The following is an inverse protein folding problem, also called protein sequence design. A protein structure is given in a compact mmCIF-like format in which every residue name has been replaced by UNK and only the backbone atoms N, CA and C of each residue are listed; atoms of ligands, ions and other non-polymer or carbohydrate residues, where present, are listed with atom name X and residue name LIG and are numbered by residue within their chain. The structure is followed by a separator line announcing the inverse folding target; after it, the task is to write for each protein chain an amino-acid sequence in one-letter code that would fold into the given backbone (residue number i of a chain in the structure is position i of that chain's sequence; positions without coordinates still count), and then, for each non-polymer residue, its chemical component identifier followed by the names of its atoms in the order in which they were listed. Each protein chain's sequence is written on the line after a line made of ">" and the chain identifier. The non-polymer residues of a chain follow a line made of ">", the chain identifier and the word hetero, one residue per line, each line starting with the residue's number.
data_IF_235785930344
#
_entry.id   IF_235785930344
#
_cell.length_a   1.000
_cell.length_b   1.000
_cell.length_c   1.000
_cell.angle_alpha   90.00
_cell.angle_beta   90.00
_cell.angle_gamma   90.00
#
_symmetry.space_group_name_H-M   'P 1'
#
loop_
_entity.id
_entity.type
_entity.pdbx_description
1 polymer ?
#
# COMPACT_ATOMS: atom_id res chain seq x y z
N UNK A 1 5.91 4.57 -18.82
CA UNK A 1 5.45 3.93 -16.50
C UNK A 1 5.38 5.11 -16.13
N UNK A 2 4.43 6.08 -16.23
CA UNK A 2 4.68 7.33 -15.30
C UNK A 2 4.55 6.63 -13.57
N UNK A 3 5.28 6.93 -12.70
CA UNK A 3 5.24 7.09 -11.43
C UNK A 3 5.00 8.05 -10.60
N UNK A 4 3.54 8.03 -10.28
CA UNK A 4 3.23 9.06 -9.54
C UNK A 4 3.58 8.73 -7.71
N UNK A 5 3.96 9.90 -7.02
CA UNK A 5 3.88 9.23 -6.01
C UNK A 5 3.56 10.34 -4.54
N UNK A 6 3.50 10.37 -3.71
CA UNK A 6 2.95 11.28 -2.44
C UNK A 6 3.12 11.01 -1.15
N UNK A 7 3.46 12.44 -0.52
CA UNK A 7 4.09 11.55 1.20
C UNK A 7 3.05 12.09 1.84
N UNK A 8 2.66 11.00 2.98
CA UNK A 8 1.87 11.22 3.55
C UNK A 8 2.27 10.73 5.54
N UNK A 9 1.86 11.76 6.34
CA UNK A 9 2.54 11.31 8.02
C UNK A 9 1.54 10.27 7.92
N UNK A 10 1.80 9.23 8.56
CA UNK A 10 1.06 8.04 9.28
C UNK A 10 2.13 6.77 10.00
N UNK A 11 1.06 6.59 11.36
CA UNK A 11 2.17 5.22 11.78
C UNK A 11 2.52 4.36 10.81
N UNK A 12 1.35 3.37 10.03
CA UNK A 12 1.90 2.62 9.43
C UNK A 12 1.39 2.57 8.03
N UNK A 13 1.54 1.55 7.16
CA UNK A 13 1.47 1.33 5.42
C UNK A 13 -0.35 1.56 5.74
N UNK A 14 -0.85 0.90 6.44
CA UNK A 14 -2.34 0.97 6.60
C UNK A 14 -3.44 2.44 6.64
N UNK A 15 -2.49 2.88 7.67
CA UNK A 15 -3.14 4.23 8.01
C UNK A 15 -2.86 4.80 7.15
N UNK A 16 -2.26 5.04 6.61
CA UNK A 16 -1.38 5.66 5.48
C UNK A 16 -3.13 5.83 4.20
N UNK A 17 -3.24 4.53 4.15
CA UNK A 17 -4.64 4.54 2.87
C UNK A 17 -5.69 4.90 3.74
N UNK A 18 -5.98 5.01 4.86
CA UNK A 18 -6.98 5.68 5.63
C UNK A 18 -6.99 7.07 6.04
N UNK A 19 -5.57 7.52 6.14
CA UNK A 19 -5.59 8.71 5.79
C UNK A 19 -5.58 9.43 4.65
N UNK A 20 -5.07 9.15 3.28
CA UNK A 20 -5.52 9.62 2.40
C UNK A 20 -6.81 9.48 1.84
N UNK A 21 -7.76 8.51 2.36
CA UNK A 21 -9.29 8.76 2.03
C UNK A 21 -9.30 9.72 2.80
N UNK A 22 -9.37 10.28 4.13
CA UNK A 22 -9.72 11.56 5.16
C UNK A 22 -9.80 12.54 4.21
N UNK A 23 -7.83 12.65 3.79
CA UNK A 23 -7.95 13.69 3.22
C UNK A 23 -8.55 13.95 1.85
N UNK A 24 -8.90 12.82 1.40
CA UNK A 24 -9.41 12.93 -0.20
C UNK A 24 -10.93 13.51 0.26
N UNK A 25 -11.68 12.79 1.59
CA UNK A 25 -12.63 13.77 1.97
C UNK A 25 -13.14 15.45 1.97
N UNK A 26 -11.88 15.88 1.92
CA UNK A 26 -11.95 17.36 2.28
C UNK A 26 -11.76 17.94 1.09
N UNK A 27 -12.05 17.16 -0.24
CA UNK A 27 -12.60 17.90 -1.66
C UNK A 27 -13.88 18.21 -1.59
N UNK A 28 -14.35 19.12 -1.60
CA UNK A 28 -15.87 19.07 -2.08
C UNK A 28 -16.63 18.14 -2.99
N UNK A 29 -16.12 17.32 -4.10
CA UNK A 29 -16.30 16.48 -4.75
C UNK A 29 -16.52 15.27 -4.02
N UNK A 30 -16.53 14.79 -2.77
CA UNK A 30 -16.70 13.77 -1.69
C UNK A 30 -17.24 14.32 -0.28
N UNK A 31 -17.87 15.82 -0.31
CA UNK A 31 -18.48 16.62 0.64
C UNK A 31 -20.48 16.05 1.15
N UNK A 32 -20.74 15.63 -0.01
CA UNK A 32 -22.16 15.66 -0.05
C UNK A 32 -23.02 14.60 0.29
N UNK A 33 -22.36 13.33 0.27
CA UNK A 33 -23.18 11.78 0.31
C UNK A 33 -22.45 11.08 1.59
N UNK A 34 -24.33 10.20 1.97
CA UNK A 34 -23.75 9.41 3.24
C UNK A 34 -22.83 8.23 3.14
N UNK A 35 -22.22 8.08 1.80
CA UNK A 35 -21.06 6.74 1.41
C UNK A 35 -19.70 7.56 0.59
N UNK A 36 -19.96 9.04 1.58
CA UNK A 36 -18.16 9.54 0.82
C UNK A 36 -17.07 9.12 1.41
N UNK A 37 -17.22 8.25 2.51
CA UNK A 37 -15.78 8.03 3.30
C UNK A 37 -15.41 6.32 2.18
N UNK A 38 -16.44 5.83 1.87
CA UNK A 38 -16.51 4.99 0.69
C UNK A 38 -16.37 4.95 -0.26
N UNK A 39 -16.25 5.65 -0.82
CA UNK A 39 -16.37 6.40 -2.52
C UNK A 39 -14.71 7.03 -2.55
N UNK A 40 -14.31 7.63 -1.57
CA UNK A 40 -12.88 8.39 -1.20
C UNK A 40 -12.05 7.09 -1.33
N UNK A 41 -12.14 6.29 -0.55
CA UNK A 41 -11.56 5.08 0.03
C UNK A 41 -11.44 4.48 -1.08
N UNK A 42 -12.70 4.26 -2.18
CA UNK A 42 -12.56 3.35 -3.56
C UNK A 42 -11.08 4.35 -4.43
N UNK A 43 -11.51 5.22 -4.42
CA UNK A 43 -10.77 6.37 -5.33
C UNK A 43 -9.24 6.04 -5.13
N UNK A 44 -9.14 6.26 -3.35
CA UNK A 44 -7.42 6.20 -3.23
C UNK A 44 -7.30 4.64 -3.57
N UNK A 45 -7.60 3.43 -3.18
CA UNK A 45 -7.35 2.16 -4.13
C UNK A 45 -7.37 1.98 -5.54
N UNK A 46 -8.01 3.24 -6.41
CA UNK A 46 -8.05 3.19 -8.02
C UNK A 46 -6.50 4.01 -8.40
N UNK A 47 -6.45 4.72 -8.14
CA UNK A 47 -5.03 5.97 -7.85
C UNK A 47 -3.93 5.21 -7.36
N UNK A 48 -4.06 4.33 -6.01
CA UNK A 48 -2.77 4.10 -5.55
C UNK A 48 -2.55 2.30 -5.77
N UNK A 49 -1.21 1.75 -6.19
CA UNK A 49 -1.04 0.51 -6.44
C UNK A 49 -0.08 -0.13 -5.15
N UNK A 50 0.94 0.72 -4.73
CA UNK A 50 1.48 0.12 -3.63
C UNK A 50 1.56 1.72 -2.67
N UNK A 51 1.91 1.07 -1.24
CA UNK A 51 2.19 2.08 -0.21
C UNK A 51 3.46 1.69 0.46
N UNK A 52 4.25 2.54 0.69
CA UNK A 52 5.89 2.29 1.26
C UNK A 52 5.71 2.96 2.77
N UNK A 53 6.17 2.48 3.83
CA UNK A 53 5.95 3.35 5.07
C UNK A 53 7.54 3.17 5.56
N UNK A 54 7.93 4.66 5.63
CA UNK A 54 9.09 4.72 6.33
C UNK A 54 9.01 5.09 7.69
N UNK A 55 10.23 4.04 8.50
CA UNK A 55 10.11 4.49 9.97
C UNK A 55 11.69 4.89 10.47
N UNK A 56 11.82 5.59 11.65
CA UNK A 56 13.06 6.06 12.22
C UNK A 56 13.99 4.89 12.82
N UNK A 57 14.32 3.80 12.58
CA UNK A 57 15.11 3.03 13.34
C UNK A 57 15.99 3.63 14.50
N UNK A 58 16.84 2.94 15.34
CA UNK A 58 17.43 3.19 16.20
C UNK A 58 18.94 3.60 15.50
N UNK A 59 19.25 5.22 16.27
CA UNK A 59 19.98 5.89 15.81
C UNK A 59 19.76 6.59 14.73
N UNK A 60 18.52 6.95 14.67
CA UNK A 60 17.84 7.80 13.24
C UNK A 60 17.68 7.24 12.19
N UNK A 61 18.25 6.15 11.65
CA UNK A 61 18.45 5.79 10.45
C UNK A 61 17.03 5.62 9.74
N UNK A 62 16.77 6.01 8.45
CA UNK A 62 15.58 5.49 7.69
C UNK A 62 15.45 4.08 6.88
N UNK A 63 14.17 3.58 7.52
CA UNK A 63 14.57 2.27 7.06
C UNK A 63 13.12 1.97 6.62
N UNK A 64 12.67 1.27 5.40
CA UNK A 64 11.08 0.67 5.50
C UNK A 64 10.63 -0.26 6.38
N UNK A 65 9.01 0.38 6.72
CA UNK A 65 8.89 -0.83 7.82
C UNK A 65 7.57 -1.75 7.66
N UNK A 66 6.96 -1.27 6.47
CA UNK A 66 5.53 -1.67 5.78
C UNK A 66 5.60 -1.21 4.42
N UNK A 67 5.23 -1.97 3.59
CA UNK A 67 5.23 -2.35 2.41
C UNK A 67 3.29 -3.10 1.79
N UNK A 68 2.61 -1.92 1.84
CA UNK A 68 1.16 -2.74 1.32
C UNK A 68 0.90 -2.76 -0.25
N UNK A 69 0.62 -3.47 -1.10
CA UNK A 69 -0.19 -3.39 -2.14
C UNK A 69 -2.11 -3.05 -1.70
N UNK A 70 -2.48 -2.65 -2.88
CA UNK A 70 -3.65 -2.37 -3.22
C UNK A 70 -4.64 -2.84 -4.04
N UNK A 71 -5.62 -3.46 -4.12
CA UNK A 71 -6.16 -3.70 -5.27
C UNK A 71 -7.66 -2.88 -5.28
N UNK A 72 -8.32 -2.97 -6.83
CA UNK A 72 -9.27 -2.21 -6.87
C UNK A 72 -10.56 -1.85 -5.98
N UNK A 73 -10.83 -2.99 -5.44
CA UNK A 73 -11.73 -3.30 -4.25
C UNK A 73 -11.58 -2.38 -2.82
N UNK A 74 -12.21 -1.59 -2.17
CA UNK A 74 -11.87 -1.11 -0.66
C UNK A 74 -11.17 -1.52 0.31
N UNK A 75 -11.79 -2.97 0.40
CA UNK A 75 -11.27 -3.70 1.37
C UNK A 75 -10.22 -4.55 0.83
N UNK A 76 -9.23 -4.30 -0.16
CA UNK A 76 -8.50 -5.20 -1.10
C UNK A 76 -7.10 -5.44 -0.54
N UNK A 77 -6.27 -4.45 0.25
CA UNK A 77 -5.13 -4.21 1.32
C UNK A 77 -4.46 -6.25 0.99
N UNK A 78 -3.02 -5.87 0.71
CA UNK A 78 -2.17 -7.03 0.90
C UNK A 78 -1.07 -6.57 1.89
N UNK A 79 -0.53 -7.00 3.09
CA UNK A 79 0.46 -7.23 3.37
C UNK A 79 1.73 -7.49 2.51
N UNK A 80 2.99 -7.09 2.18
CA UNK A 80 3.88 -7.76 1.32
C UNK A 80 5.03 -7.80 2.27
N UNK A 81 4.95 -7.20 2.96
CA UNK A 81 6.14 -6.38 3.80
C UNK A 81 6.04 -5.79 5.43
N UNK A 82 6.06 -6.28 6.59
CA UNK A 82 5.83 -5.74 7.65
C UNK A 82 6.91 -6.08 8.82
N UNK A 83 6.93 -5.57 9.58
CA UNK A 83 8.07 -5.79 10.78
C UNK A 83 7.85 -6.57 11.60
N UNK A 84 8.90 -7.42 12.06
CA UNK A 84 8.90 -8.26 12.79
C UNK A 84 8.72 -7.94 14.09
N UNK A 85 8.69 -9.16 15.42
CA UNK A 85 8.56 -8.57 16.82
C UNK A 85 9.96 -7.53 16.87
N UNK A 86 11.01 -8.21 16.51
CA UNK A 86 12.79 -7.64 16.58
C UNK A 86 12.69 -6.40 15.83
N UNK A 87 11.60 -5.93 15.20
CA UNK A 87 11.87 -4.52 14.14
C UNK A 87 12.52 -4.74 12.84
N UNK A 88 13.14 -6.20 12.46
CA UNK A 88 13.28 -6.18 11.01
C UNK A 88 12.19 -6.29 10.07
N UNK A 89 12.57 -5.54 8.86
CA UNK A 89 11.33 -6.29 7.71
C UNK A 89 11.63 -7.71 7.11
N UNK A 90 10.36 -8.23 7.60
CA UNK A 90 9.96 -9.45 6.83
C UNK A 90 8.94 -9.21 5.80
N UNK A 91 9.08 -10.04 5.01
CA UNK A 91 8.15 -10.92 3.88
C UNK A 91 7.01 -11.18 4.63
N UNK A 92 5.68 -10.65 4.40
CA UNK A 92 4.16 -11.71 4.72
C UNK A 92 3.46 -11.80 3.59
N UNK A 93 3.87 -11.77 2.44
CA UNK A 93 3.33 -12.01 0.83
C UNK A 93 3.92 -13.74 0.64
N UNK A 94 3.29 -14.70 0.77
CA UNK A 94 4.07 -15.91 0.17
C UNK A 94 4.16 -16.07 -1.07
N UNK A 95 3.63 -16.33 -2.00
CA UNK A 95 3.31 -15.99 -3.28
C UNK A 95 3.14 -14.34 -4.07
N UNK A 96 3.42 -14.54 -5.14
CA UNK A 96 2.96 -14.13 -6.62
C UNK A 96 1.77 -13.55 -6.55
N UNK A 97 1.21 -14.65 -6.57
CA UNK A 97 0.00 -14.94 -6.37
C UNK A 97 -0.68 -13.88 -5.71
N UNK A 98 -0.34 -14.26 -4.45
CA UNK A 98 -1.42 -13.16 -3.56
C UNK A 98 -1.49 -11.66 -4.14
N UNK A 99 -0.32 -10.91 -4.57
CA UNK A 99 -0.52 -9.77 -5.40
C UNK A 99 -1.87 -9.66 -5.93
N UNK A 100 -2.56 -8.37 -5.48
CA UNK A 100 -3.68 -7.86 -6.45
C UNK A 100 -3.43 -7.81 -7.85
N UNK A 101 -4.79 -8.08 -8.32
CA UNK A 101 -4.43 -8.83 -9.56
C UNK A 101 -3.79 -7.20 -10.80
N UNK A 102 -4.31 -6.10 -10.06
CA UNK A 102 -4.04 -5.09 -10.87
C UNK A 102 -2.29 -5.04 -10.95
N UNK A 103 -1.89 -5.39 -9.64
CA UNK A 103 -0.49 -4.73 -9.81
C UNK A 103 0.45 -6.25 -10.12
N UNK A 104 -0.54 -7.23 -10.00
CA UNK A 104 0.36 -8.41 -11.20
C UNK A 104 0.48 -8.35 -12.59
N UNK A 105 -0.42 -7.71 -12.72
CA UNK A 105 -0.37 -7.78 -14.33
C UNK A 105 0.22 -6.79 -14.75
N UNK A 106 0.72 -5.74 -13.84
CA UNK A 106 1.65 -4.52 -14.04
C UNK A 106 2.95 -5.05 -14.18
N UNK A 107 3.51 -5.86 -13.00
CA UNK A 107 4.38 -6.31 -12.70
C UNK A 107 5.35 -7.86 -13.64
N UNK A 108 4.07 -8.25 -14.53
CA UNK A 108 4.36 -9.61 -15.00
C UNK A 108 5.29 -9.17 -16.12
N UNK A 109 5.93 -8.23 -16.41
CA UNK A 109 7.15 -7.99 -17.60
C UNK A 109 8.09 -8.01 -16.61
N UNK A 110 8.31 -7.10 -15.17
CA UNK A 110 9.37 -7.53 -14.13
C UNK A 110 9.61 -9.16 -13.60
N UNK A 111 8.29 -9.40 -13.47
CA UNK A 111 8.60 -10.70 -12.79
C UNK A 111 9.26 -12.17 -13.55
N UNK A 112 9.36 -11.86 -15.05
CA UNK A 112 9.30 -12.71 -15.71
C UNK A 112 10.63 -13.65 -15.78
N UNK A 113 11.45 -13.27 -14.98
CA UNK A 113 13.05 -14.27 -14.34
C UNK A 113 13.18 -14.77 -13.11
N UNK A 114 12.55 -15.93 -12.96
CA UNK A 114 12.89 -16.24 -11.69
C UNK A 114 12.98 -16.35 -10.10
N UNK A 115 11.49 -15.65 -9.63
CA UNK A 115 11.47 -15.45 -7.86
C UNK A 115 10.82 -16.68 -7.56
N UNK A 116 11.48 -17.42 -7.24
CA UNK A 116 10.81 -19.11 -6.72
C UNK A 116 10.16 -18.36 -5.32
N UNK A 117 9.60 -19.43 -4.44
CA UNK A 117 9.59 -19.79 -2.56
C UNK A 117 10.96 -19.88 -2.07
N UNK A 118 11.21 -19.36 -1.35
CA UNK A 118 12.48 -19.71 -0.42
C UNK A 118 11.73 -20.51 0.23
N UNK A 119 11.94 -22.18 0.02
CA UNK A 119 12.28 -22.99 0.68
C UNK A 119 12.88 -23.18 2.24
#
# INVERSE_FOLDING_TARGET
>A
MVICYSVRHADNAFLAVERAASYTMESPRFGNSSNSYELAKRAVHQALDVVVHLSHGPGGARRVSGVVALGEAVDHAVELYGQSAEGNLRRVSRLVGDLPPRLRARLRHSLAAGELPAA
#
